data_IF_447877889483
#
_entry.id   IF_447877889483
#
_cell.length_a   1.000
_cell.length_b   1.000
_cell.length_c   1.000
_cell.angle_alpha   90.00
_cell.angle_beta   90.00
_cell.angle_gamma   90.00
#
_symmetry.space_group_name_H-M   'P 1'
#
loop_
_entity.id
_entity.type
_entity.pdbx_description
1 polymer ?
#
# COMPACT_ATOMS: atom_id res chain seq x y z
N UNK A 1 20.15 -3.29 -41.43
CA UNK A 1 20.49 -5.42 -41.92
C UNK A 1 21.01 -5.54 -40.75
N UNK A 2 22.49 -5.21 -40.52
CA UNK A 2 23.33 -5.87 -39.75
C UNK A 2 23.11 -5.88 -38.26
N UNK A 3 22.44 -4.75 -37.68
CA UNK A 3 21.97 -5.14 -36.03
C UNK A 3 20.93 -5.63 -36.11
N UNK A 4 19.85 -6.11 -36.44
CA UNK A 4 18.90 -7.29 -36.73
C UNK A 4 19.33 -8.30 -36.88
N UNK A 5 20.51 -8.88 -37.76
CA UNK A 5 21.01 -9.87 -37.74
C UNK A 5 22.12 -10.30 -36.99
N UNK A 6 22.86 -9.20 -35.99
CA UNK A 6 23.32 -9.25 -34.80
C UNK A 6 22.61 -9.96 -33.61
N UNK A 7 21.31 -8.52 -33.16
CA UNK A 7 20.23 -9.07 -32.57
C UNK A 7 19.96 -10.76 -32.56
N UNK A 8 19.44 -10.95 -33.92
CA UNK A 8 19.27 -11.79 -33.75
C UNK A 8 19.75 -13.82 -33.60
N UNK A 9 20.66 -13.27 -34.07
CA UNK A 9 22.37 -13.89 -33.84
C UNK A 9 22.42 -14.21 -32.28
N UNK A 10 22.40 -12.90 -31.60
CA UNK A 10 22.61 -13.15 -29.86
C UNK A 10 21.64 -13.75 -29.39
N UNK A 11 20.42 -13.57 -29.74
CA UNK A 11 19.11 -14.12 -29.14
C UNK A 11 18.90 -15.62 -29.11
N UNK A 12 20.00 -16.12 -30.59
CA UNK A 12 19.97 -17.51 -30.71
C UNK A 12 20.65 -18.09 -30.08
N UNK A 13 21.78 -17.33 -29.90
CA UNK A 13 23.26 -18.19 -29.37
C UNK A 13 22.66 -18.21 -28.18
N UNK A 14 22.43 -17.41 -27.15
CA UNK A 14 22.05 -18.01 -26.07
C UNK A 14 20.64 -18.12 -25.07
N UNK A 15 19.70 -18.63 -25.94
CA UNK A 15 18.36 -19.10 -25.54
C UNK A 15 18.28 -19.27 -23.66
N UNK A 16 19.47 -19.83 -23.20
CA UNK A 16 19.64 -20.27 -21.76
C UNK A 16 19.55 -18.91 -20.87
N UNK A 17 20.51 -18.35 -21.41
CA UNK A 17 20.73 -16.85 -20.62
C UNK A 17 19.41 -15.60 -20.15
N UNK A 18 18.68 -15.87 -21.80
CA UNK A 18 17.41 -15.12 -21.90
C UNK A 18 16.44 -15.96 -20.90
N UNK A 19 16.11 -17.55 -20.78
CA UNK A 19 15.27 -18.32 -19.87
C UNK A 19 15.98 -17.73 -18.85
N UNK A 20 17.10 -17.87 -18.25
CA UNK A 20 17.12 -17.79 -16.84
C UNK A 20 16.75 -16.35 -16.26
N UNK A 21 17.08 -15.17 -16.97
CA UNK A 21 16.75 -14.24 -16.98
C UNK A 21 15.11 -13.81 -16.21
N UNK A 22 13.99 -14.38 -17.51
CA UNK A 22 12.45 -14.54 -17.63
C UNK A 22 12.56 -15.29 -16.26
N UNK A 23 13.18 -16.37 -15.52
CA UNK A 23 12.68 -16.89 -14.71
C UNK A 23 13.11 -16.40 -13.31
N UNK A 24 14.26 -15.60 -13.35
CA UNK A 24 14.17 -15.20 -12.59
C UNK A 24 13.69 -13.44 -12.12
N UNK A 25 13.60 -12.79 -13.06
CA UNK A 25 12.12 -11.85 -12.90
C UNK A 25 10.73 -11.92 -12.14
N UNK A 26 10.13 -13.44 -13.64
CA UNK A 26 8.98 -13.62 -12.72
C UNK A 26 9.24 -14.75 -11.23
N UNK A 27 10.24 -14.88 -10.56
CA UNK A 27 10.18 -15.40 -9.53
C UNK A 27 10.47 -14.29 -8.53
N UNK A 28 11.39 -12.93 -9.06
CA UNK A 28 11.07 -11.93 -7.66
C UNK A 28 9.58 -11.44 -8.12
N UNK A 29 8.76 -11.28 -9.07
CA UNK A 29 7.45 -10.64 -9.31
C UNK A 29 6.45 -11.34 -8.18
N UNK A 30 6.16 -12.87 -8.14
CA UNK A 30 5.71 -14.17 -7.95
C UNK A 30 5.81 -13.53 -6.42
N UNK A 31 7.26 -13.61 -5.78
CA UNK A 31 7.47 -13.07 -4.40
C UNK A 31 7.02 -11.54 -4.30
N UNK A 32 7.29 -10.67 -4.69
CA UNK A 32 6.84 -9.63 -4.40
C UNK A 32 4.93 -9.52 -4.12
N UNK A 33 4.21 -9.79 -4.98
CA UNK A 33 3.65 -10.23 -4.92
C UNK A 33 2.53 -11.27 -4.06
N UNK A 34 3.56 -12.04 -3.50
CA UNK A 34 2.80 -12.92 -2.12
C UNK A 34 3.23 -11.80 -1.03
N UNK A 35 4.27 -10.96 -1.33
CA UNK A 35 4.75 -10.18 0.23
C UNK A 35 2.70 -8.76 0.48
N UNK A 36 3.02 -8.19 -1.58
CA UNK A 36 2.02 -7.43 -0.64
C UNK A 36 0.16 -7.96 -0.76
N UNK A 37 0.20 -9.42 -0.99
CA UNK A 37 -1.17 -9.96 -0.61
C UNK A 37 -0.76 -10.39 1.25
N UNK A 38 0.04 -10.74 1.38
CA UNK A 38 0.43 -10.66 2.93
C UNK A 38 -0.13 -9.57 3.83
N UNK A 39 1.03 -8.44 3.18
CA UNK A 39 0.67 -7.23 4.10
C UNK A 39 -1.28 -6.62 3.76
N UNK A 40 -1.53 -6.75 2.54
CA UNK A 40 -3.01 -6.21 2.59
C UNK A 40 -3.72 -7.11 3.22
N UNK A 41 -3.77 -8.52 3.47
CA UNK A 41 -4.50 -8.91 4.37
C UNK A 41 -4.29 -8.69 5.86
N UNK A 42 -3.34 -8.41 6.22
CA UNK A 42 -2.78 -8.10 7.68
C UNK A 42 -3.38 -6.96 8.16
N UNK A 43 -2.71 -5.22 7.61
CA UNK A 43 -3.50 -4.49 6.92
C UNK A 43 -5.22 -4.15 7.55
N UNK A 44 -5.78 -5.20 6.71
CA UNK A 44 -7.19 -5.01 7.08
C UNK A 44 -7.37 -5.77 8.17
N UNK A 45 -6.85 -6.46 8.91
CA UNK A 45 -7.06 -7.04 10.01
C UNK A 45 -6.67 -6.18 11.35
N UNK A 46 -5.49 -5.67 11.52
CA UNK A 46 -4.92 -4.26 11.84
C UNK A 46 -6.13 -3.60 11.96
N UNK A 47 -6.63 -3.10 11.12
CA UNK A 47 -7.47 -1.97 11.02
C UNK A 47 -8.90 -2.27 11.88
N UNK A 48 -9.08 -3.34 11.29
CA UNK A 48 -10.52 -3.72 12.24
C UNK A 48 -10.02 -3.68 13.49
N UNK A 49 -9.49 -4.85 13.58
CA UNK A 49 -8.63 -4.88 15.61
C UNK A 49 -8.73 -3.58 15.91
N UNK A 50 -8.16 -2.28 15.58
CA UNK A 50 -7.92 -1.25 15.77
C UNK A 50 -9.18 -0.30 16.16
N UNK A 51 -10.42 -0.31 14.88
CA UNK A 51 -11.53 0.38 15.21
C UNK A 51 -12.30 -0.37 16.27
N UNK A 52 -12.04 -1.73 16.43
CA UNK A 52 -13.37 -2.34 16.98
C UNK A 52 -12.52 -1.92 18.63
N UNK A 53 -11.19 -1.54 18.87
CA UNK A 53 -10.74 -1.81 20.45
C UNK A 53 -10.78 -0.18 20.80
N UNK A 54 -11.02 0.59 19.38
CA UNK A 54 -11.03 2.36 19.97
C UNK A 54 -12.36 2.73 20.22
N UNK A 55 -13.33 2.26 19.51
CA UNK A 55 -14.99 2.77 19.62
C UNK A 55 -15.80 1.77 20.03
N UNK A 56 -15.14 0.29 20.79
CA UNK A 56 -16.14 -0.70 20.74
C UNK A 56 -16.94 -0.81 19.73
N UNK A 57 -16.56 -0.84 18.56
CA UNK A 57 -17.66 -1.18 17.72
C UNK A 57 -17.49 -2.41 17.54
N UNK A 58 -18.43 -3.19 16.66
CA UNK A 58 -18.85 -4.54 15.98
C UNK A 58 -17.87 -4.63 14.67
N UNK A 59 -17.51 -6.19 14.35
CA UNK A 59 -16.56 -6.37 14.14
C UNK A 59 -17.06 -6.47 12.23
N UNK A 60 -18.64 -6.32 12.10
CA UNK A 60 -19.30 -5.45 11.24
C UNK A 60 -19.12 -4.08 10.62
N UNK A 61 -19.19 -3.86 11.37
CA UNK A 61 -18.92 -1.64 11.44
C UNK A 61 -17.43 -1.66 11.19
N UNK A 62 -16.42 -2.23 12.08
CA UNK A 62 -14.85 -1.98 12.02
C UNK A 62 -14.53 -2.29 10.21
N UNK A 63 -15.35 -3.48 9.90
CA UNK A 63 -14.97 -3.96 8.88
C UNK A 63 -15.05 -3.17 7.30
N UNK A 64 -16.10 -2.31 7.64
CA UNK A 64 -16.75 -1.07 6.90
C UNK A 64 -15.63 -0.22 6.61
N UNK A 65 -15.43 0.01 7.71
CA UNK A 65 -14.41 1.27 7.98
C UNK A 65 -12.94 1.10 7.44
N UNK A 66 -11.98 -0.17 7.85
CA UNK A 66 -11.04 -0.79 7.00
C UNK A 66 -11.61 -1.16 5.30
N UNK A 67 -13.00 -0.88 5.21
CA UNK A 67 -12.39 -0.77 3.18
C UNK A 67 -12.98 0.41 2.97
N UNK A 68 -13.68 1.04 3.57
CA UNK A 68 -14.32 2.89 3.06
C UNK A 68 -13.42 3.44 2.90
N UNK A 69 -12.65 3.81 4.22
CA UNK A 69 -11.61 4.85 4.44
C UNK A 69 -10.49 4.20 3.66
N UNK A 70 -10.01 3.46 2.90
CA UNK A 70 -8.87 3.08 1.89
C UNK A 70 -9.40 4.18 0.59
N UNK A 71 -10.70 3.34 0.31
CA UNK A 71 -11.12 3.73 -0.90
C UNK A 71 -10.90 5.20 -1.01
N UNK A 72 -11.76 6.08 -0.04
CA UNK A 72 -11.87 7.38 0.05
C UNK A 72 -10.29 7.99 -0.26
N UNK A 73 -9.69 7.48 0.40
CA UNK A 73 -8.13 8.10 1.04
C UNK A 73 -7.53 8.10 -1.10
N UNK A 74 -8.02 6.98 -1.36
CA UNK A 74 -7.02 6.38 -2.90
C UNK A 74 -8.14 7.33 -3.46
N UNK A 75 -8.95 7.86 -3.77
CA UNK A 75 -9.61 8.99 -4.73
C UNK A 75 -9.35 10.49 -4.14
N UNK A 76 -8.82 10.35 -2.70
CA UNK A 76 -7.78 11.96 -2.73
C UNK A 76 -6.29 11.78 -3.28
N UNK A 77 -5.73 10.83 -3.07
CA UNK A 77 -4.51 10.69 -3.58
C UNK A 77 -4.65 10.47 -5.34
N UNK A 78 -5.83 10.33 -6.13
CA UNK A 78 -6.06 9.97 -7.26
C UNK A 78 -5.88 11.87 -7.31
N UNK A 79 -6.83 12.06 -6.90
CA UNK A 79 -7.29 13.69 -7.14
C UNK A 79 -5.90 14.83 -6.80
N UNK A 80 -4.97 14.62 -6.38
CA UNK A 80 -4.11 15.21 -6.10
C UNK A 80 -2.79 14.75 -7.09
N UNK A 81 -3.07 13.66 -7.09
CA UNK A 81 -1.77 13.13 -8.46
C UNK A 81 -1.91 13.61 -9.86
N UNK A 82 -3.10 13.32 -10.12
CA UNK A 82 -4.08 14.40 -11.38
C UNK A 82 -4.02 15.09 -11.91
N UNK A 83 -4.09 16.27 -10.27
CA UNK A 83 -4.20 17.66 -11.21
C UNK A 83 -3.05 18.52 -10.70
N UNK A 84 -2.02 18.21 -9.56
CA UNK A 84 -1.30 19.03 -9.17
C UNK A 84 0.29 18.45 -8.85
N UNK A 85 0.57 16.83 -9.55
CA UNK A 85 1.74 16.57 -9.58
C UNK A 85 3.07 17.47 -9.95
N UNK A 86 1.92 17.81 -11.61
CA UNK A 86 2.94 19.07 -12.38
C UNK A 86 3.26 20.33 -11.92
N UNK A 87 2.53 20.58 -11.11
CA UNK A 87 2.51 21.69 -10.51
C UNK A 87 3.17 22.53 -8.82
N UNK A 88 3.39 21.54 -8.12
CA UNK A 88 3.62 21.02 -7.19
C UNK A 88 5.24 20.18 -6.80
N UNK A 89 6.18 20.48 -5.68
CA UNK A 89 6.85 19.43 -5.43
C UNK A 89 6.43 18.27 -5.03
N UNK A 90 7.14 17.24 -5.07
CA UNK A 90 6.58 16.21 -4.55
C UNK A 90 6.73 16.07 -3.44
N UNK A 91 7.47 16.65 -2.18
CA UNK A 91 7.56 16.96 -0.66
C UNK A 91 6.35 17.24 -0.23
N UNK A 92 6.10 18.50 -1.22
CA UNK A 92 4.80 19.42 -0.63
C UNK A 92 3.15 19.01 -1.51
N UNK A 93 3.47 17.70 -2.13
CA UNK A 93 2.29 16.80 -2.35
C UNK A 93 2.24 15.82 -1.47
N UNK A 94 3.41 15.82 -0.89
CA UNK A 94 3.14 14.88 0.23
C UNK A 94 2.91 14.97 0.95
N UNK A 95 3.29 16.10 1.57
CA UNK A 95 2.34 17.12 2.89
C UNK A 95 1.00 17.08 3.00
N UNK A 96 0.33 17.38 1.55
CA UNK A 96 -1.27 17.91 1.25
C UNK A 96 -1.59 16.25 1.44
N UNK A 97 -1.07 15.56 0.64
CA UNK A 97 -1.78 13.71 1.00
C UNK A 97 -1.92 13.55 2.54
N UNK A 98 -1.12 13.99 3.29
CA UNK A 98 -0.86 13.34 4.89
C UNK A 98 -1.61 14.18 5.65
N UNK A 99 -1.92 15.32 5.24
CA UNK A 99 -2.95 15.84 6.21
C UNK A 99 -4.34 15.41 5.45
N UNK A 100 -4.39 15.43 4.31
CA UNK A 100 -5.70 14.91 3.97
C UNK A 100 -6.38 13.41 4.39
N UNK A 101 -4.77 12.71 4.17
CA UNK A 101 -5.53 11.57 4.48
C UNK A 101 -5.56 11.27 6.27
N UNK A 102 -5.44 12.12 7.09
CA UNK A 102 -5.67 11.97 8.30
C UNK A 102 -6.51 13.02 8.49
N UNK A 103 -7.15 13.80 7.90
CA UNK A 103 -8.76 14.39 8.10
C UNK A 103 -9.70 13.55 7.29
N UNK A 104 -9.49 12.49 5.84
CA UNK A 104 -10.23 11.66 5.75
C UNK A 104 -10.58 10.68 6.68
N UNK A 105 -9.58 10.21 7.34
CA UNK A 105 -9.66 8.97 7.61
C UNK A 105 -10.52 9.24 9.19
N UNK A 106 -9.96 10.91 10.11
CA UNK A 106 -10.60 11.19 11.27
C UNK A 106 -12.50 11.29 10.81
N UNK A 107 -12.91 11.61 9.16
CA UNK A 107 -14.09 11.95 9.18
C UNK A 107 -14.87 10.72 9.13
N UNK A 108 -13.83 10.15 8.48
CA UNK A 108 -14.33 8.38 8.47
C UNK A 108 -15.23 7.80 9.32
N UNK A 109 -14.16 7.60 10.07
CA UNK A 109 -14.13 7.04 11.91
C UNK A 109 -15.85 7.41 12.82
N UNK A 110 -15.05 9.49 12.39
CA UNK A 110 -16.41 9.70 13.20
C UNK A 110 -17.48 9.54 12.56
N UNK A 111 -17.79 9.82 11.12
CA UNK A 111 -19.33 8.97 10.54
C UNK A 111 -19.78 8.18 10.74
N UNK A 112 -18.72 6.97 10.50
CA UNK A 112 -18.98 5.48 10.59
C UNK A 112 -19.21 5.23 11.92
N UNK A 113 -18.58 5.36 13.00
CA UNK A 113 -18.54 4.85 14.54
C UNK A 113 -19.69 5.51 15.40
N UNK A 114 -19.98 6.63 14.89
CA UNK A 114 -20.74 7.98 15.92
C UNK A 114 -19.64 8.91 16.63
N UNK A 115 -18.59 8.49 16.87
CA UNK A 115 -17.43 8.98 17.30
C UNK A 115 -17.17 10.15 17.37
N UNK A 116 -16.60 11.40 18.87
CA UNK A 116 -16.01 12.22 18.56
C UNK A 116 -14.82 12.46 17.85
N UNK A 117 -14.79 13.46 17.02
CA UNK A 117 -13.30 13.83 16.57
C UNK A 117 -12.16 13.87 16.81
N UNK A 118 -11.75 13.99 18.43
CA UNK A 118 -11.08 13.51 19.21
C UNK A 118 -10.65 11.92 18.99
N UNK A 119 -10.91 11.39 19.41
CA UNK A 119 -11.31 9.92 19.31
C UNK A 119 -10.61 9.03 18.12
N UNK A 120 -11.84 9.93 16.98
CA UNK A 120 -11.22 9.35 15.28
C UNK A 120 -10.40 9.72 15.17
N UNK A 121 -9.73 10.66 15.48
CA UNK A 121 -8.35 11.13 15.18
C UNK A 121 -7.27 10.21 15.96
N UNK A 122 -7.70 9.84 16.91
CA UNK A 122 -6.88 8.98 17.50
C UNK A 122 -6.40 7.52 16.43
N UNK A 123 -7.64 7.03 16.26
CA UNK A 123 -7.30 5.77 15.37
C UNK A 123 -6.55 6.19 13.78
N UNK A 124 -7.05 7.35 13.43
CA UNK A 124 -6.25 7.77 11.92
C UNK A 124 -4.86 8.05 12.43
N UNK A 125 -4.44 8.27 13.50
CA UNK A 125 -2.86 7.73 13.78
C UNK A 125 -2.27 6.47 14.14
N UNK A 126 -2.90 5.81 15.35
CA UNK A 126 -2.43 4.17 15.66
C UNK A 126 -2.58 3.42 14.80
N UNK A 127 -3.56 3.49 13.81
CA UNK A 127 -3.72 2.45 13.16
C UNK A 127 -2.63 2.31 12.06
N UNK A 128 -2.42 3.33 11.16
CA UNK A 128 -1.12 4.05 10.45
C UNK A 128 0.00 3.13 10.83
N UNK A 129 0.11 3.82 11.92
CA UNK A 129 1.42 3.17 12.89
C UNK A 129 1.69 2.04 12.91
N UNK A 130 1.10 1.35 13.49
CA UNK A 130 0.96 0.15 13.74
C UNK A 130 1.14 -0.80 12.10
N UNK A 131 0.36 -0.38 11.52
CA UNK A 131 0.33 -1.10 10.11
C UNK A 131 1.52 -0.75 9.67
N UNK A 132 2.61 0.54 9.88
CA UNK A 132 4.03 0.49 9.29
C UNK A 132 4.56 -0.27 9.96
N UNK A 133 4.88 -0.94 11.42
CA UNK A 133 5.40 -1.99 12.60
C UNK A 133 5.51 -3.52 11.66
N UNK A 134 4.00 -3.29 10.97
CA UNK A 134 3.75 -4.88 10.51
C UNK A 134 4.28 -4.67 8.77
N UNK A 135 4.29 -3.71 8.34
CA UNK A 135 5.32 -3.65 7.16
C UNK A 135 6.65 -4.26 7.44
N UNK A 136 7.18 -3.57 8.08
CA UNK A 136 8.57 -3.44 8.84
C UNK A 136 8.94 -4.77 8.90
N UNK A 137 8.11 -5.23 9.96
CA UNK A 137 8.50 -6.61 10.27
C UNK A 137 8.64 -7.72 8.67
N UNK A 138 7.40 -7.48 8.44
CA UNK A 138 7.38 -8.45 6.36
C UNK A 138 8.61 -8.12 5.87
N UNK A 139 9.05 -7.02 5.84
CA UNK A 139 9.54 -6.50 5.11
C UNK A 139 11.23 -6.86 5.12
N UNK A 140 11.45 -6.88 6.96
CA UNK A 140 12.94 -7.44 7.04
C UNK A 140 12.74 -8.90 7.24
N UNK A 141 11.68 -9.74 7.13
CA UNK A 141 11.53 -10.85 6.90
C UNK A 141 11.75 -11.26 5.33
N UNK A 142 11.09 -10.38 4.61
CA UNK A 142 11.43 -11.34 3.13
C UNK A 142 13.13 -10.77 2.59
N UNK A 143 13.70 -9.73 3.25
CA UNK A 143 14.84 -9.45 2.66
C UNK A 143 15.84 -10.42 3.55
N UNK A 144 15.68 -11.35 4.49
CA UNK A 144 16.53 -12.42 5.07
C UNK A 144 16.39 -13.46 4.41
N UNK A 145 14.90 -13.62 3.39
CA UNK A 145 14.48 -14.89 2.97
C UNK A 145 15.20 -14.85 1.34
N UNK A 146 15.56 -13.80 0.87
CA UNK A 146 15.59 -13.55 -0.59
C UNK A 146 16.91 -12.72 -0.57
N UNK A 147 18.16 -13.04 0.43
CA UNK A 147 18.89 -12.40 0.62
C UNK A 147 19.98 -14.00 0.72
#
# INVERSE_FOLDING_TARGET
>A
MTELANIIKESAEKPTEQLESIIVERTRELGSFTLALIYTVGHIFIAILCATLIFNASFNLAAIDAFIEPIINGFWFYFLHQFFKEKLSDILLTVIYTIGHIVVATLCAAVIFSAPLNLAAVDAFVEPIINAFWFYFLHKLWQKTNS
#
